data_IF_227380025404
#
_entry.id   IF_227380025404
#
_cell.length_a   1.000
_cell.length_b   1.000
_cell.length_c   1.000
_cell.angle_alpha   90.00
_cell.angle_beta   90.00
_cell.angle_gamma   90.00
#
_symmetry.space_group_name_H-M   'P 1'
#
loop_
_entity.id
_entity.type
_entity.pdbx_description
1 polymer ?
#
# COMPACT_ATOMS: atom_id res chain seq x y z
N UNK A 1 3.72 -15.95 -0.61
CA UNK A 1 5.80 -15.35 -1.35
C UNK A 1 6.04 -16.43 -1.83
N UNK A 2 6.43 -16.88 -3.27
CA UNK A 2 7.22 -17.76 -3.57
C UNK A 2 8.33 -17.56 -3.90
N UNK A 3 9.52 -18.22 -4.20
CA UNK A 3 10.52 -18.28 -5.49
C UNK A 3 10.91 -19.33 -5.92
N UNK A 4 11.42 -19.08 -7.15
CA UNK A 4 11.89 -20.26 -8.44
C UNK A 4 13.53 -20.34 -7.65
N UNK A 5 13.51 -22.12 -7.64
CA UNK A 5 15.06 -22.43 -7.45
C UNK A 5 16.18 -22.69 -9.07
N UNK A 6 16.88 -22.34 -9.31
CA UNK A 6 17.48 -22.42 -10.56
C UNK A 6 18.93 -23.94 -10.22
N UNK A 7 18.82 -24.03 -8.82
CA UNK A 7 20.22 -25.21 -8.79
C UNK A 7 21.07 -24.41 -8.43
N UNK A 8 21.19 -22.98 -7.56
CA UNK A 8 21.91 -22.18 -7.35
C UNK A 8 21.85 -21.09 -6.61
N UNK A 9 20.29 -20.66 -6.94
CA UNK A 9 19.78 -19.06 -6.40
C UNK A 9 18.39 -19.20 -6.36
N UNK A 10 18.22 -18.42 -5.28
CA UNK A 10 16.84 -18.24 -5.07
C UNK A 10 15.88 -16.88 -6.35
N UNK A 11 15.15 -16.98 -7.14
CA UNK A 11 14.68 -15.45 -7.50
C UNK A 11 13.35 -15.80 -6.88
N UNK A 12 13.13 -14.75 -6.35
CA UNK A 12 11.52 -14.11 -5.97
C UNK A 12 10.59 -14.23 -7.24
N UNK A 13 8.97 -15.09 -7.39
CA UNK A 13 8.32 -14.79 -8.17
C UNK A 13 7.68 -13.77 -8.40
N UNK A 14 6.95 -13.58 -9.45
CA UNK A 14 6.00 -12.23 -9.50
C UNK A 14 4.68 -12.20 -8.47
N UNK A 15 4.69 -11.25 -8.10
CA UNK A 15 3.90 -10.83 -7.32
C UNK A 15 2.66 -11.67 -7.95
N UNK A 16 1.82 -11.81 -6.30
CA UNK A 16 0.33 -12.61 -6.92
C UNK A 16 -0.78 -12.49 -5.85
N UNK A 17 -1.85 -12.40 -5.71
CA UNK A 17 -3.13 -12.33 -4.69
C UNK A 17 -2.71 -10.97 -4.30
N UNK A 18 -2.74 -10.08 -5.25
CA UNK A 18 -2.73 -8.69 -4.48
C UNK A 18 -4.51 -8.58 -4.92
N UNK A 19 -5.29 -8.50 -4.22
CA UNK A 19 -6.28 -7.94 -4.49
C UNK A 19 -6.96 -7.11 -3.20
N UNK A 20 -7.62 -6.00 -3.22
CA UNK A 20 -8.22 -5.27 -2.73
C UNK A 20 -9.03 -6.15 -1.47
N UNK A 21 -9.04 -6.06 -0.35
CA UNK A 21 -10.34 -6.93 0.03
C UNK A 21 -11.17 -5.87 1.05
N UNK A 22 -12.07 -6.34 0.47
CA UNK A 22 -13.43 -5.25 1.32
C UNK A 22 -13.31 -5.79 3.09
N UNK A 23 -13.14 -4.32 3.11
CA UNK A 23 -12.91 -4.53 4.81
C UNK A 23 -14.21 -3.25 5.78
N UNK A 24 -14.20 -3.72 6.56
CA UNK A 24 -15.73 -2.98 7.42
C UNK A 24 -14.57 -2.17 8.56
N UNK A 25 -14.91 -1.34 9.01
CA UNK A 25 -14.33 -0.22 9.92
C UNK A 25 -12.94 0.51 10.08
N UNK A 26 -12.37 0.78 10.67
CA UNK A 26 -11.49 1.86 10.30
C UNK A 26 -10.05 1.04 10.38
N UNK A 27 -9.98 0.00 10.56
CA UNK A 27 -8.64 -0.34 11.18
C UNK A 27 -8.38 -1.66 10.17
N UNK A 28 -7.35 -2.42 10.02
CA UNK A 28 -6.50 -3.28 8.67
C UNK A 28 -5.66 -4.08 9.36
N UNK A 29 -5.20 -5.45 9.41
CA UNK A 29 -4.53 -6.41 9.53
C UNK A 29 -4.08 -7.20 8.85
N UNK A 30 -2.96 -7.18 8.92
CA UNK A 30 -2.54 -8.89 7.70
C UNK A 30 -2.85 -10.02 8.21
N UNK A 31 -2.83 -11.35 7.66
CA UNK A 31 -3.00 -12.56 8.38
C UNK A 31 -1.38 -12.99 8.19
N UNK A 32 -0.41 -12.38 7.76
CA UNK A 32 1.36 -12.52 8.26
C UNK A 32 1.71 -11.43 9.01
N UNK A 33 2.91 -11.85 9.83
CA UNK A 33 3.37 -10.42 10.62
C UNK A 33 4.17 -9.57 9.48
N UNK A 34 3.95 -8.69 9.94
CA UNK A 34 4.66 -7.55 9.39
C UNK A 34 6.17 -7.09 9.75
N UNK A 35 6.04 -7.02 11.08
CA UNK A 35 7.13 -6.44 11.51
C UNK A 35 7.37 -7.06 12.86
N UNK A 36 8.25 -8.09 13.74
CA UNK A 36 8.15 -8.50 15.15
C UNK A 36 6.65 -9.50 15.09
N UNK A 37 5.66 -9.10 16.06
CA UNK A 37 4.53 -9.53 16.15
C UNK A 37 3.27 -8.65 15.92
N UNK A 38 3.43 -7.55 15.13
CA UNK A 38 2.74 -6.15 14.60
C UNK A 38 2.53 -6.84 13.03
N UNK A 39 1.11 -6.72 12.90
CA UNK A 39 0.12 -6.93 11.43
C UNK A 39 -0.35 -6.13 11.30
N UNK A 40 -0.53 -4.89 12.07
CA UNK A 40 -1.20 -3.51 11.21
C UNK A 40 -0.93 -3.43 9.78
N UNK A 41 -1.97 -3.02 9.23
CA UNK A 41 -1.60 -2.44 7.98
C UNK A 41 -1.47 -1.09 7.78
N UNK A 42 -0.21 -0.40 8.47
CA UNK A 42 0.19 0.38 8.49
C UNK A 42 1.28 0.96 7.51
N UNK A 43 1.70 2.50 7.13
CA UNK A 43 2.86 2.04 6.49
C UNK A 43 3.82 2.46 7.73
N UNK A 44 3.49 3.10 8.65
CA UNK A 44 4.67 2.72 9.65
C UNK A 44 5.49 1.92 9.94
N UNK A 45 4.50 0.31 9.97
CA UNK A 45 4.78 -0.86 9.91
C UNK A 45 5.74 -1.27 8.99
N UNK A 46 5.21 -0.95 7.56
CA UNK A 46 6.09 -0.92 6.66
C UNK A 46 7.50 -0.26 6.82
N UNK A 47 7.60 0.87 6.94
CA UNK A 47 8.42 1.21 7.25
C UNK A 47 9.93 0.69 8.57
N UNK A 48 8.58 0.36 9.40
CA UNK A 48 9.81 -0.36 10.35
C UNK A 48 10.18 -1.67 10.21
N UNK A 49 9.80 -2.44 8.91
CA UNK A 49 9.99 -3.44 9.00
C UNK A 49 11.28 -3.35 7.57
N UNK A 50 11.71 -2.16 7.07
CA UNK A 50 12.27 -1.79 5.80
C UNK A 50 13.94 -2.50 5.71
N UNK A 51 14.34 -2.44 7.25
CA UNK A 51 15.80 -3.36 7.48
C UNK A 51 16.09 -4.82 7.18
N UNK A 52 14.71 -5.17 7.52
CA UNK A 52 14.30 -6.38 7.01
C UNK A 52 14.39 -6.87 5.94
N UNK A 53 14.16 -6.50 4.54
CA UNK A 53 14.52 -6.23 3.24
C UNK A 53 15.60 -5.57 3.10
N UNK A 54 16.31 -5.42 3.84
CA UNK A 54 18.37 -4.62 3.49
C UNK A 54 17.88 -2.77 2.81
N UNK A 55 16.69 -2.42 3.36
CA UNK A 55 16.43 -1.27 2.68
C UNK A 55 16.74 -0.68 3.53
N UNK A 56 17.31 0.90 3.53
CA UNK A 56 17.34 2.01 3.63
C UNK A 56 15.97 2.75 3.94
N UNK A 57 15.81 3.40 5.13
CA UNK A 57 14.43 4.43 5.07
C UNK A 57 14.44 5.05 4.21
N UNK A 58 15.07 5.60 3.30
CA UNK A 58 14.87 6.38 2.63
C UNK A 58 14.28 5.59 1.14
N UNK A 59 15.12 4.50 1.09
CA UNK A 59 14.70 3.56 0.14
C UNK A 59 13.40 3.21 -0.01
N UNK A 60 12.96 2.97 1.45
CA UNK A 60 11.51 2.71 1.59
C UNK A 60 10.44 3.28 1.50
N UNK A 61 11.23 4.40 2.12
CA UNK A 61 10.38 6.09 1.85
C UNK A 61 9.59 6.25 0.53
N UNK A 62 10.62 6.16 -0.61
CA UNK A 62 10.53 6.28 -2.30
C UNK A 62 9.89 5.56 -2.27
N UNK A 63 10.04 3.91 -2.35
CA UNK A 63 9.09 2.56 -2.99
C UNK A 63 7.77 3.17 -2.18
N UNK A 64 7.10 3.51 -1.12
CA UNK A 64 5.71 4.11 -0.63
C UNK A 64 5.42 4.83 -1.53
N UNK A 65 6.22 6.41 -1.77
CA UNK A 65 5.75 7.13 -2.27
C UNK A 65 5.41 6.99 -4.17
N UNK A 66 6.23 6.23 -4.23
CA UNK A 66 5.86 5.97 -5.73
C UNK A 66 4.46 4.88 -5.82
N UNK A 67 4.25 4.52 -5.10
CA UNK A 67 2.97 3.32 -4.83
C UNK A 67 2.11 4.42 -4.96
N UNK A 68 2.17 5.48 -3.93
CA UNK A 68 0.81 6.76 -3.76
C UNK A 68 0.26 6.89 -4.81
N UNK A 69 1.71 7.37 -5.64
CA UNK A 69 1.52 8.64 -6.76
C UNK A 69 0.59 7.66 -7.75
N UNK A 70 1.33 6.00 -7.96
CA UNK A 70 0.81 5.11 -8.71
C UNK A 70 -0.84 4.77 -8.84
N UNK A 71 -1.05 4.29 -7.66
CA UNK A 71 -2.66 4.04 -7.18
C UNK A 71 -3.32 5.37 -7.48
N UNK A 72 -2.70 6.73 -7.33
CA UNK A 72 -3.56 7.65 -7.33
C UNK A 72 -3.97 8.28 -9.03
N UNK A 73 -2.80 8.15 -9.32
CA UNK A 73 -2.38 8.26 -11.12
C UNK A 73 -3.48 7.73 -11.96
N UNK A 74 -3.20 5.94 -11.70
CA UNK A 74 -3.68 4.93 -12.90
C UNK A 74 -5.11 5.26 -12.10
N UNK A 75 -5.81 5.44 -11.23
CA UNK A 75 -7.41 4.84 -11.11
C UNK A 75 -8.65 5.27 -11.78
N UNK A 76 -8.37 6.30 -12.69
CA UNK A 76 -9.82 6.39 -13.53
C UNK A 76 -9.07 5.11 -14.40
N UNK A 77 -8.22 5.37 -15.07
CA UNK A 77 -7.90 4.36 -16.69
C UNK A 77 -8.23 2.81 -16.13
N UNK A 78 -7.87 2.82 -15.04
CA UNK A 78 -8.35 1.09 -14.35
C UNK A 78 -9.58 0.74 -13.80
N UNK A 79 -9.96 1.88 -13.47
CA UNK A 79 -11.75 2.14 -13.35
C UNK A 79 -12.53 2.07 -14.60
N UNK A 80 -11.64 2.71 -15.67
CA UNK A 80 -12.84 2.51 -16.61
C UNK A 80 -11.76 1.31 -17.39
N UNK A 81 -11.11 0.63 -17.26
CA UNK A 81 -10.62 -0.62 -17.56
C UNK A 81 -11.51 -1.87 -17.52
N UNK A 82 -11.93 -1.35 -16.13
CA UNK A 82 -12.77 -2.45 -15.38
C UNK A 82 -14.09 -1.97 -15.32
N UNK A 83 -14.84 -1.43 -16.34
CA UNK A 83 -16.03 -0.56 -16.22
C UNK A 83 -16.93 -0.47 -15.31
N UNK A 84 -15.82 -0.24 -14.11
CA UNK A 84 -16.48 0.05 -12.42
C UNK A 84 -17.49 1.10 -12.56
N UNK A 85 -19.00 1.34 -12.47
CA UNK A 85 -19.94 1.99 -11.95
C UNK A 85 -19.09 3.54 -11.06
N UNK A 86 -19.77 4.52 -11.45
CA UNK A 86 -19.60 5.75 -10.32
C UNK A 86 -19.76 5.34 -9.12
N UNK A 87 -20.90 4.77 -8.67
CA UNK A 87 -21.13 4.33 -7.25
C UNK A 87 -19.72 2.90 -6.65
N UNK A 88 -19.35 2.49 -7.68
CA UNK A 88 -18.21 1.62 -7.40
C UNK A 88 -17.04 2.10 -7.29
N UNK A 89 -16.16 3.35 -8.05
CA UNK A 89 -15.94 4.19 -7.96
C UNK A 89 -15.47 4.56 -6.78
N UNK A 90 -16.41 5.26 -6.32
CA UNK A 90 -16.55 6.22 -4.89
C UNK A 90 -16.70 5.38 -3.53
N UNK A 91 -17.13 4.05 -4.11
CA UNK A 91 -17.22 2.79 -2.71
C UNK A 91 -15.53 1.86 -3.26
N UNK A 92 -14.93 2.02 -3.89
CA UNK A 92 -14.05 1.88 -3.51
C UNK A 92 -12.72 2.64 -3.36
N UNK A 93 -12.76 3.57 -4.23
CA UNK A 93 -11.90 4.41 -3.76
C UNK A 93 -11.44 5.17 -2.19
N UNK A 94 -13.10 5.57 -1.40
CA UNK A 94 -13.11 5.92 -0.19
C UNK A 94 -12.52 4.78 0.64
N UNK A 95 -13.08 3.40 0.76
CA UNK A 95 -12.73 2.73 1.49
C UNK A 95 -11.64 1.26 1.58
N UNK A 96 -11.00 1.46 0.04
CA UNK A 96 -10.21 0.49 -0.32
C UNK A 96 -8.75 0.65 -1.13
N UNK A 97 -8.56 1.72 -1.39
CA UNK A 97 -7.50 2.36 -1.74
C UNK A 97 -6.97 3.55 -1.24
N UNK A 98 -5.80 3.75 -0.78
CA UNK A 98 -5.46 4.80 0.01
C UNK A 98 -6.18 5.11 1.30
N UNK A 99 -6.75 4.33 2.00
CA UNK A 99 -7.55 4.30 3.36
C UNK A 99 -6.97 5.22 4.75
N UNK A 100 -7.72 6.06 4.99
CA UNK A 100 -6.76 6.67 6.01
C UNK A 100 -5.69 6.48 7.43
N UNK A 101 -6.34 4.88 7.62
CA UNK A 101 -5.69 3.85 8.05
C UNK A 101 -4.27 3.69 8.05
N UNK A 102 -3.79 3.85 6.51
CA UNK A 102 -2.48 3.42 5.95
C UNK A 102 -1.33 4.60 6.94
N UNK A 103 -2.26 5.79 6.99
CA UNK A 103 -1.11 6.84 7.84
C UNK A 103 -0.96 7.14 9.67
N UNK A 104 -1.85 6.17 9.67
CA UNK A 104 -2.18 6.08 11.07
C UNK A 104 -0.69 5.52 12.14
N UNK A 105 0.22 6.24 12.87
CA UNK A 105 1.33 6.65 13.78
C UNK A 105 2.06 6.62 13.16
N UNK A 106 2.07 6.93 11.98
CA UNK A 106 3.93 8.06 11.16
C UNK A 106 3.67 8.72 11.92
N UNK A 107 5.14 8.85 12.29
CA UNK A 107 5.74 9.73 12.84
C UNK A 107 6.29 11.04 12.16
N UNK A 108 6.49 12.68 12.81
CA UNK A 108 6.18 13.69 12.29
C UNK A 108 7.47 13.58 10.95
N UNK A 109 8.35 12.65 11.64
CA UNK A 109 9.65 12.49 10.71
C UNK A 109 9.15 12.28 9.17
N UNK A 110 8.01 12.14 8.83
CA UNK A 110 7.02 11.77 7.52
C UNK A 110 6.47 12.63 6.70
N UNK A 111 6.32 13.44 7.66
CA UNK A 111 5.13 14.35 7.36
C UNK A 111 4.99 14.53 5.77
N UNK A 112 6.49 14.77 5.01
CA UNK A 112 6.33 15.15 3.39
C UNK A 112 5.20 13.79 2.86
N UNK A 113 5.77 12.29 3.18
CA UNK A 113 4.68 11.69 3.08
C UNK A 113 3.46 11.31 3.40
N UNK A 114 3.17 11.85 4.70
CA UNK A 114 1.89 12.01 4.94
C UNK A 114 0.83 13.19 4.23
N UNK A 115 1.31 14.13 3.96
CA UNK A 115 0.98 15.17 3.13
C UNK A 115 0.73 14.72 1.29
N UNK A 116 1.77 13.93 1.22
CA UNK A 116 1.49 13.17 -0.46
C UNK A 116 0.52 12.20 0.13
N UNK A 117 0.26 11.45 0.74
CA UNK A 117 -0.78 10.41 0.64
C UNK A 117 -2.04 11.57 0.93
N UNK A 118 -1.80 11.98 1.76
CA UNK A 118 -3.85 12.86 1.73
C UNK A 118 -3.87 13.65 0.19
N UNK A 119 -2.88 14.39 -0.21
CA UNK A 119 -2.50 14.77 -1.41
C UNK A 119 -3.34 13.71 -3.09
N UNK A 120 -2.42 12.56 -2.61
CA UNK A 120 -2.98 11.58 -3.65
C UNK A 120 -4.58 10.89 -3.79
N UNK A 121 -4.81 11.08 -2.41
CA UNK A 121 -5.86 10.15 -1.62
C UNK A 121 -7.09 11.22 -2.09
N UNK A 122 -7.40 12.95 -2.07
CA UNK A 122 -8.03 13.98 -2.71
C UNK A 122 -8.10 13.88 -3.78
N UNK A 123 -6.99 13.63 -4.37
CA UNK A 123 -7.42 13.13 -6.07
C UNK A 123 -7.76 12.49 -6.68
N UNK A 124 -8.18 10.88 -5.62
CA UNK A 124 -8.68 9.93 -6.65
C UNK A 124 -10.00 9.67 -5.69
N UNK A 125 -10.75 10.81 -5.17
CA UNK A 125 -11.57 10.79 -4.47
C UNK A 125 -12.41 12.14 -5.03
N UNK A 126 -12.09 12.54 -5.85
CA UNK A 126 -12.30 13.99 -7.06
C UNK A 126 -13.46 13.91 -7.97
#
# INVERSE_FOLDING_TARGET
>A
HAAFWDGKMLTLSPAYDICPQGRTGNEATQAMLIKGDNRMSTLANCLAAAPDFLLTDQEAVDIIAQQIITISGEWDAVCDLANLSATDRALFGGRQFLNPYCIEGLSSDYDALTNQFEGSRRQLLA
#
